data_IF_007161167887
#
_entry.id   IF_007161167887
#
_cell.length_a   1.000
_cell.length_b   1.000
_cell.length_c   1.000
_cell.angle_alpha   90.00
_cell.angle_beta   90.00
_cell.angle_gamma   90.00
#
_symmetry.space_group_name_H-M   'P 1'
#
loop_
_entity.id
_entity.type
_entity.pdbx_description
1 polymer ?
#
# COMPACT_ATOMS: atom_id res chain seq x y z
N UNK A 1 19.25 12.72 4.71
CA UNK A 1 18.91 13.84 4.92
C UNK A 1 18.45 14.99 3.81
N UNK A 2 18.60 14.47 2.55
CA UNK A 2 18.71 14.78 1.70
C UNK A 2 17.08 14.78 1.10
N UNK A 3 16.45 13.99 1.93
CA UNK A 3 14.52 13.93 1.32
C UNK A 3 14.09 14.71 2.69
N UNK A 4 14.82 14.70 3.68
CA UNK A 4 14.04 15.64 5.13
C UNK A 4 13.95 17.08 5.05
N UNK A 5 14.36 18.03 4.18
CA UNK A 5 14.12 19.28 3.77
C UNK A 5 12.44 19.11 2.48
N UNK A 6 11.72 17.84 2.19
CA UNK A 6 10.65 17.98 1.45
C UNK A 6 9.73 18.78 2.70
N UNK A 7 9.14 19.43 1.66
CA UNK A 7 7.85 20.58 2.21
C UNK A 7 5.96 19.12 2.46
N UNK A 8 6.35 18.15 1.17
CA UNK A 8 5.12 17.22 1.93
C UNK A 8 5.34 16.01 2.12
N UNK A 9 4.90 15.16 2.75
CA UNK A 9 5.33 13.63 2.97
C UNK A 9 5.06 12.86 1.70
N UNK A 10 4.58 13.46 0.90
CA UNK A 10 3.84 13.14 -0.41
C UNK A 10 5.98 13.10 -1.35
N UNK A 11 6.19 14.73 -1.06
CA UNK A 11 7.79 14.50 -1.73
C UNK A 11 8.52 13.98 -1.10
N UNK A 12 8.45 14.41 0.21
CA UNK A 12 9.44 12.61 0.86
C UNK A 12 9.44 11.26 0.43
N UNK A 13 8.33 10.95 0.48
CA UNK A 13 8.11 9.66 -0.34
C UNK A 13 8.93 9.45 -1.91
N UNK A 14 8.37 10.55 -2.83
CA UNK A 14 8.73 10.38 -3.66
C UNK A 14 9.74 10.68 -3.70
N UNK A 15 10.75 11.28 -3.16
CA UNK A 15 12.43 11.45 -3.13
C UNK A 15 12.97 9.68 -2.43
N UNK A 16 12.39 9.32 -1.78
CA UNK A 16 12.92 8.15 -1.11
C UNK A 16 12.62 7.24 -2.11
N UNK A 17 11.61 7.22 -2.13
CA UNK A 17 11.34 5.84 -3.56
C UNK A 17 12.45 6.28 -4.55
N UNK A 18 12.84 7.37 -4.88
CA UNK A 18 13.88 7.51 -6.63
C UNK A 18 15.35 6.92 -5.59
N UNK A 19 15.75 7.04 -4.40
CA UNK A 19 16.87 6.28 -3.69
C UNK A 19 16.79 4.58 -4.27
N UNK A 20 15.45 3.82 -3.92
CA UNK A 20 15.49 2.71 -4.23
C UNK A 20 15.87 2.37 -6.20
N UNK A 21 15.53 3.25 -6.88
CA UNK A 21 15.41 2.82 -8.36
C UNK A 21 16.80 3.00 -8.67
N UNK A 22 17.99 4.22 -7.90
CA UNK A 22 19.44 4.63 -8.06
C UNK A 22 20.21 3.37 -7.32
N UNK A 23 19.39 2.63 -6.13
CA UNK A 23 20.37 1.65 -5.64
C UNK A 23 20.41 0.26 -6.49
N UNK A 24 19.08 -0.01 -7.22
CA UNK A 24 19.10 -1.09 -8.00
C UNK A 24 20.05 -1.01 -8.89
N UNK A 25 19.74 0.42 -9.90
CA UNK A 25 21.23 0.54 -10.66
C UNK A 25 22.44 0.07 -10.37
N UNK A 26 22.81 0.99 -8.99
CA UNK A 26 24.22 0.67 -8.43
C UNK A 26 24.54 -0.43 -8.36
N UNK A 27 23.64 -1.50 -7.99
CA UNK A 27 23.74 -3.05 -7.72
C UNK A 27 23.53 -3.96 -8.77
N UNK A 28 23.51 -3.72 -9.88
CA UNK A 28 23.43 -3.89 -11.44
C UNK A 28 21.70 -4.84 -11.01
N UNK A 29 20.68 -4.37 -10.69
CA UNK A 29 19.51 -5.11 -10.23
C UNK A 29 19.58 -5.91 -9.18
N UNK A 30 20.61 -5.93 -8.03
CA UNK A 30 19.96 -6.70 -6.90
C UNK A 30 19.61 -6.48 -6.07
N UNK A 31 18.33 -7.03 -5.49
CA UNK A 31 17.80 -7.12 -4.48
C UNK A 31 18.31 -6.66 -3.49
N UNK A 32 19.27 -7.64 -3.11
CA UNK A 32 19.61 -7.98 -1.37
C UNK A 32 20.65 -6.75 -1.52
N UNK A 33 21.52 -6.48 -1.96
CA UNK A 33 22.50 -5.52 -1.81
C UNK A 33 22.05 -4.32 -1.76
N UNK A 34 20.59 -4.21 -2.46
CA UNK A 34 20.12 -2.39 -3.10
C UNK A 34 19.08 -2.45 -1.58
N UNK A 35 18.69 -3.40 -0.97
CA UNK A 35 17.33 -3.21 0.26
C UNK A 35 18.83 -3.03 1.73
N UNK A 36 19.96 -3.76 1.86
CA UNK A 36 20.61 -3.20 2.69
C UNK A 36 20.93 -1.20 2.59
N UNK A 37 21.30 -1.06 1.54
CA UNK A 37 21.12 0.64 1.36
C UNK A 37 20.20 1.30 1.96
N UNK A 38 19.08 0.87 1.94
CA UNK A 38 17.80 1.67 2.26
C UNK A 38 17.74 1.10 3.37
N UNK A 39 18.12 0.50 4.18
CA UNK A 39 18.40 0.52 5.69
C UNK A 39 19.11 1.57 6.14
N UNK A 40 20.17 1.99 5.68
CA UNK A 40 21.19 3.23 5.89
C UNK A 40 20.15 4.18 5.90
N UNK A 41 19.26 5.01 5.31
CA UNK A 41 18.41 5.71 5.04
C UNK A 41 17.65 6.08 6.46
N UNK A 42 17.69 4.63 7.42
CA UNK A 42 16.66 5.14 8.41
C UNK A 42 15.27 4.41 8.22
N UNK A 43 14.53 3.88 9.68
CA UNK A 43 13.36 3.01 9.35
C UNK A 43 12.75 3.54 8.33
N UNK A 44 12.18 4.61 8.84
CA UNK A 44 10.79 5.57 7.74
C UNK A 44 11.22 6.07 6.20
N UNK A 45 12.07 5.85 6.11
CA UNK A 45 12.89 5.93 4.65
C UNK A 45 13.12 4.45 3.66
N UNK A 46 13.23 3.66 4.95
CA UNK A 46 13.73 2.17 4.51
C UNK A 46 12.29 1.70 3.58
N UNK A 47 11.22 1.52 4.11
CA UNK A 47 9.60 0.88 3.85
C UNK A 47 9.84 2.02 2.13
N UNK A 48 10.14 3.39 2.22
CA UNK A 48 9.80 4.17 0.84
C UNK A 48 11.03 3.87 -0.26
N UNK A 49 12.48 3.30 0.54
CA UNK A 49 13.09 3.21 -0.70
C UNK A 49 12.84 1.70 -1.22
N UNK A 50 12.88 0.81 -0.21
CA UNK A 50 12.32 -0.57 -0.60
C UNK A 50 11.18 -0.74 -1.54
N UNK A 51 10.03 -0.03 -1.65
CA UNK A 51 8.85 0.35 -2.73
C UNK A 51 9.78 0.76 -4.32
N UNK A 52 10.73 1.46 -4.57
CA UNK A 52 11.32 1.78 -5.52
C UNK A 52 12.31 0.47 -6.24
N UNK A 53 13.32 0.13 -5.05
CA UNK A 53 13.58 -1.14 -5.48
C UNK A 53 12.55 -1.99 -5.71
N UNK A 54 11.17 -2.84 -5.57
CA UNK A 54 10.43 -3.84 -6.26
C UNK A 54 9.83 -3.05 -7.08
N UNK A 55 9.53 -1.84 -7.18
CA UNK A 55 9.22 -1.29 -8.73
C UNK A 55 10.06 -1.37 -9.56
N UNK A 56 11.01 -1.12 -9.24
CA UNK A 56 12.53 -1.46 -10.43
C UNK A 56 12.12 -2.71 -11.48
N UNK A 57 12.42 -3.72 -9.97
CA UNK A 57 12.75 -5.16 -10.56
C UNK A 57 11.30 -5.31 -11.42
N UNK A 58 10.39 -5.19 -10.71
CA UNK A 58 8.86 -5.62 -11.10
C UNK A 58 8.78 -4.83 -12.68
N UNK A 59 9.12 -4.01 -12.95
CA UNK A 59 9.64 -3.56 -14.18
C UNK A 59 10.09 -4.04 -14.94
N UNK A 60 11.57 -4.35 -14.81
CA UNK A 60 12.50 -5.45 -15.35
C UNK A 60 11.73 -7.05 -15.93
N UNK A 61 11.33 -7.43 -15.26
CA UNK A 61 10.30 -8.47 -14.99
C UNK A 61 9.43 -8.54 -16.47
N UNK A 62 9.04 -6.95 -16.55
CA UNK A 62 8.06 -6.92 -17.20
C UNK A 62 8.68 -6.60 -18.98
N UNK A 63 9.87 -6.17 -18.69
CA UNK A 63 10.82 -6.10 -19.82
C UNK A 63 10.25 -4.29 -20.12
N UNK A 64 9.54 -3.65 -19.47
CA UNK A 64 9.07 -2.15 -19.11
C UNK A 64 10.75 -1.56 -18.91
N UNK A 65 11.27 -0.95 -19.68
CA UNK A 65 12.28 0.39 -19.39
C UNK A 65 13.82 0.00 -18.33
N UNK A 66 14.17 -1.50 -18.46
CA UNK A 66 15.56 -1.45 -17.95
C UNK A 66 16.13 -2.20 -19.31
N UNK A 67 17.48 -1.31 -19.27
CA UNK A 67 18.86 -1.77 -20.01
C UNK A 67 18.98 -2.52 -19.61
N UNK A 68 19.15 -3.85 -18.44
CA UNK A 68 19.72 -4.47 -18.09
C UNK A 68 18.34 -5.51 -17.22
N UNK A 69 18.88 -6.92 -17.33
CA UNK A 69 17.70 -8.50 -16.80
C UNK A 69 18.26 -8.02 -15.52
N UNK A 70 17.72 -8.28 -14.49
CA UNK A 70 18.07 -8.92 -13.00
C UNK A 70 18.65 -10.06 -13.41
N UNK A 71 20.10 -10.46 -12.64
CA UNK A 71 20.89 -11.50 -12.87
C UNK A 71 20.18 -12.75 -12.68
N UNK A 72 19.60 -12.78 -11.25
CA UNK A 72 18.09 -13.73 -11.03
C UNK A 72 16.87 -13.67 -10.96
N UNK A 73 16.52 -13.73 -12.20
CA UNK A 73 15.48 -12.84 -12.66
C UNK A 73 14.09 -14.41 -12.26
N UNK A 74 13.71 -14.10 -11.01
CA UNK A 74 12.22 -14.42 -10.14
C UNK A 74 11.05 -13.84 -10.68
N UNK A 75 10.10 -14.59 -11.82
CA UNK A 75 9.14 -14.08 -12.27
C UNK A 75 8.03 -14.48 -11.68
N UNK A 76 7.62 -15.56 -10.84
CA UNK A 76 6.71 -15.80 -9.99
C UNK A 76 6.60 -15.01 -8.55
N UNK A 77 5.96 -14.00 -8.42
CA UNK A 77 5.86 -13.52 -6.88
C UNK A 77 5.43 -14.38 -5.76
N UNK A 78 5.34 -15.59 -5.85
CA UNK A 78 5.20 -16.43 -4.48
C UNK A 78 6.63 -16.61 -3.95
N UNK A 79 7.42 -17.12 -5.03
CA UNK A 79 9.05 -17.70 -4.79
C UNK A 79 9.98 -16.36 -4.99
N UNK A 80 9.66 -15.13 -4.54
CA UNK A 80 10.29 -13.93 -5.13
C UNK A 80 10.16 -13.70 -3.61
N UNK A 81 8.61 -12.98 -2.96
CA UNK A 81 7.96 -12.60 -2.38
C UNK A 81 8.50 -13.73 -0.60
N UNK A 82 8.06 -14.65 -1.01
CA UNK A 82 8.18 -15.97 -0.12
C UNK A 82 9.56 -15.65 0.56
N UNK A 83 10.57 -15.40 -0.45
CA UNK A 83 12.00 -15.25 -0.15
C UNK A 83 12.36 -14.42 0.36
N UNK A 84 11.71 -13.58 0.45
CA UNK A 84 12.10 -11.99 1.20
C UNK A 84 12.17 -11.99 2.68
N UNK A 85 12.97 -10.71 3.69
CA UNK A 85 12.85 -10.69 5.14
C UNK A 85 11.05 -10.35 5.23
N UNK A 86 10.97 -10.34 6.25
CA UNK A 86 9.54 -10.01 6.73
C UNK A 86 9.28 -8.84 6.88
N UNK A 87 10.39 -7.89 6.68
CA UNK A 87 9.90 -6.22 6.55
C UNK A 87 9.75 -5.77 5.21
N UNK A 88 10.10 -6.42 4.42
CA UNK A 88 9.61 -6.52 2.81
C UNK A 88 8.81 -7.52 1.77
N UNK A 89 8.42 -8.82 2.87
CA UNK A 89 7.12 -9.39 2.36
C UNK A 89 5.68 -8.36 2.08
N UNK A 90 5.81 -7.15 2.38
CA UNK A 90 4.34 -6.79 2.01
C UNK A 90 4.50 -5.79 0.69
N UNK A 91 5.54 -5.51 0.64
CA UNK A 91 6.23 -3.80 -0.66
C UNK A 91 6.82 -5.38 -1.64
N UNK A 92 7.35 -6.42 -1.27
CA UNK A 92 7.40 -7.10 -2.46
C UNK A 92 5.54 -7.36 -3.13
N UNK A 93 5.17 -7.54 -2.47
CA UNK A 93 3.73 -8.37 -2.98
C UNK A 93 2.76 -6.71 -3.20
N UNK A 94 3.21 -6.17 -2.81
CA UNK A 94 2.24 -5.12 -3.20
C UNK A 94 2.91 -4.52 -4.82
N UNK A 95 3.87 -4.40 -5.19
CA UNK A 95 4.61 -4.26 -6.01
C UNK A 95 4.08 -5.08 -7.27
N UNK A 96 4.36 -6.51 -6.51
CA UNK A 96 4.39 -7.31 -7.91
C UNK A 96 2.96 -7.43 -8.79
N UNK A 97 1.41 -7.07 -7.78
CA UNK A 97 0.60 -6.88 -8.22
C UNK A 97 0.10 -5.68 -9.38
N UNK A 98 0.87 -4.47 -8.66
CA UNK A 98 0.54 -3.26 -9.74
C UNK A 98 1.56 -3.35 -10.77
N UNK A 99 2.51 -3.82 -10.64
CA UNK A 99 3.22 -3.99 -11.91
C UNK A 99 3.21 -4.81 -13.04
N UNK A 100 2.55 -6.03 -12.46
CA UNK A 100 2.05 -7.52 -13.66
C UNK A 100 1.11 -7.57 -13.78
N UNK A 101 -0.04 -6.73 -13.05
CA UNK A 101 -1.66 -6.63 -13.37
C UNK A 101 -1.68 -6.06 -15.09
N UNK A 102 -1.52 -5.36 -16.03
CA UNK A 102 -1.52 -5.03 -16.91
C UNK A 102 -3.16 -5.01 -17.57
N UNK A 103 -3.62 -4.42 -16.84
CA UNK A 103 -5.09 -3.75 -17.19
C UNK A 103 -6.11 -5.54 -16.51
N UNK A 104 -5.42 -6.10 -16.07
CA UNK A 104 -6.43 -7.34 -14.87
C UNK A 104 -7.06 -6.05 -13.61
N UNK A 105 -7.83 -6.59 -13.41
CA UNK A 105 -8.50 -5.96 -12.33
C UNK A 105 -8.85 -7.18 -11.34
N UNK A 106 -9.32 -6.86 -10.30
CA UNK A 106 -9.92 -7.76 -8.92
C UNK A 106 -11.13 -7.28 -8.83
N UNK A 107 -12.20 -7.77 -9.29
CA UNK A 107 -13.44 -7.28 -9.24
C UNK A 107 -14.03 -8.04 -8.09
N UNK A 108 -13.94 -8.56 -7.57
CA UNK A 108 -14.16 -9.17 -6.23
C UNK A 108 -13.69 -10.20 -5.32
N UNK A 109 -14.19 -10.54 -4.29
CA UNK A 109 -13.14 -10.86 -2.84
C UNK A 109 -13.13 -12.31 -3.74
N UNK A 110 -13.64 -13.10 -3.89
CA UNK A 110 -13.79 -14.41 -4.64
C UNK A 110 -12.14 -14.17 -5.66
N UNK A 111 -11.76 -13.81 -6.23
CA UNK A 111 -10.60 -13.44 -7.23
C UNK A 111 -9.31 -12.68 -6.15
N UNK A 112 -9.64 -12.11 -5.49
CA UNK A 112 -8.98 -11.85 -4.51
C UNK A 112 -8.48 -13.38 -3.60
N UNK A 113 -9.20 -14.05 -3.25
CA UNK A 113 -9.10 -15.09 -2.45
C UNK A 113 -8.40 -16.20 -3.27
N UNK A 114 -8.97 -16.42 -4.59
CA UNK A 114 -8.30 -17.28 -5.87
C UNK A 114 -6.58 -17.11 -6.24
N UNK A 115 -6.38 -15.71 -6.16
CA UNK A 115 -5.30 -15.36 -6.20
C UNK A 115 -3.95 -15.34 -5.09
N UNK A 116 -4.70 -15.22 -4.06
CA UNK A 116 -3.69 -15.70 -2.72
C UNK A 116 -4.25 -17.10 -2.15
N UNK A 117 -4.72 -18.07 -3.26
CA UNK A 117 -5.10 -19.27 -2.25
C UNK A 117 -3.43 -19.80 -2.16
N UNK A 118 -3.57 -20.89 -1.13
CA UNK A 118 -2.68 -21.63 -0.33
C UNK A 118 -1.53 -20.78 0.02
N UNK A 119 -1.54 -19.39 0.60
CA UNK A 119 -0.67 -18.49 1.20
C UNK A 119 -1.42 -18.64 2.46
N UNK A 120 -0.33 -18.10 3.74
CA UNK A 120 -1.04 -18.52 5.02
C UNK A 120 0.07 -17.51 5.71
N UNK A 121 -0.51 -16.91 6.96
CA UNK A 121 -0.33 -15.51 7.53
C UNK A 121 0.15 -14.65 6.85
N UNK A 122 1.44 -13.78 7.24
CA UNK A 122 2.16 -12.65 6.87
C UNK A 122 1.91 -12.83 5.40
N UNK A 123 2.23 -13.73 4.26
CA UNK A 123 2.41 -13.88 3.27
C UNK A 123 0.65 -13.72 2.46
N UNK A 124 0.05 -14.17 3.14
CA UNK A 124 -1.51 -14.07 2.21
C UNK A 124 -2.06 -12.61 3.02
N UNK A 125 -1.87 -12.28 3.71
CA UNK A 125 -2.37 -10.55 4.08
C UNK A 125 -1.27 -9.74 3.08
N UNK A 126 -0.42 -9.62 2.93
CA UNK A 126 0.45 -9.30 1.86
C UNK A 126 -0.10 -9.66 0.67
N UNK A 127 -0.28 -11.09 0.07
CA UNK A 127 -0.78 -10.56 -0.86
C UNK A 127 -2.01 -10.43 -1.07
N UNK A 128 -2.89 -10.67 -0.11
CA UNK A 128 -4.51 -9.54 -0.05
C UNK A 128 -4.15 -8.02 -0.69
N UNK A 129 -3.36 -7.51 0.46
CA UNK A 129 -3.26 -5.98 -0.18
C UNK A 129 -2.64 -5.78 -1.18
N UNK A 130 -1.36 -6.01 -1.56
CA UNK A 130 -1.18 -6.36 -2.98
C UNK A 130 -2.29 -6.36 -4.17
N UNK A 131 -3.12 -7.82 -3.87
CA UNK A 131 -3.89 -7.66 -5.05
C UNK A 131 -5.44 -6.90 -4.89
N UNK A 132 -5.92 -6.34 -3.61
CA UNK A 132 -6.83 -4.96 -3.85
C UNK A 132 -6.15 -4.02 -4.31
N UNK A 133 -5.44 -3.54 -4.32
CA UNK A 133 -4.46 -2.00 -5.07
C UNK A 133 -4.84 -2.59 -6.91
N UNK A 134 -5.10 -3.48 -7.06
CA UNK A 134 -5.90 -3.33 -8.65
C UNK A 134 -7.45 -3.64 -8.37
N UNK A 135 -8.17 -3.34 -7.84
CA UNK A 135 -9.71 -3.49 -7.60
C UNK A 135 -9.70 -2.53 -8.65
N UNK A 136 -11.10 -1.95 -8.70
CA UNK A 136 -11.94 -0.57 -9.09
C UNK A 136 -11.33 0.23 -8.48
N UNK A 137 -11.32 1.64 -9.89
CA UNK A 137 -10.39 2.50 -10.03
C UNK A 137 -11.63 3.46 -8.85
N UNK A 138 -12.98 3.32 -8.39
CA UNK A 138 -13.41 4.05 -7.61
C UNK A 138 -13.41 3.24 -5.84
N UNK A 139 -12.56 3.99 -5.23
CA UNK A 139 -12.26 3.28 -3.69
C UNK A 139 -13.60 2.77 -2.71
N UNK A 140 -14.69 3.35 -3.07
CA UNK A 140 -15.80 2.86 -2.82
C UNK A 140 -16.01 1.49 -3.32
N UNK A 141 -15.93 1.42 -4.74
CA UNK A 141 -16.23 -0.30 -5.35
C UNK A 141 -15.16 -1.32 -4.57
N UNK A 142 -14.06 -0.64 -4.52
CA UNK A 142 -12.90 -1.35 -3.93
C UNK A 142 -13.71 -1.36 -2.44
N UNK A 143 -14.02 -1.12 -1.66
CA UNK A 143 -14.04 -1.62 -0.46
C UNK A 143 -15.58 -2.42 -0.29
N UNK A 144 -16.10 -2.39 -1.54
CA UNK A 144 -17.34 -3.23 -1.70
C UNK A 144 -16.90 -4.68 -1.98
N UNK A 145 -15.51 -4.77 -2.60
CA UNK A 145 -14.90 -5.85 -2.92
C UNK A 145 -14.37 -6.40 -1.68
N UNK A 146 -13.55 -5.57 -0.86
CA UNK A 146 -12.96 -6.48 0.42
C UNK A 146 -13.93 -6.91 1.20
N UNK A 147 -15.26 -6.36 1.07
CA UNK A 147 -16.33 -7.08 2.02
C UNK A 147 -16.80 -8.23 1.56
N UNK A 148 -16.67 -8.87 0.52
CA UNK A 148 -16.60 -10.06 -0.37
C UNK A 148 -15.69 -10.94 0.27
N UNK A 149 -14.71 -10.91 0.97
CA UNK A 149 -13.40 -11.97 1.61
C UNK A 149 -14.23 -12.33 2.72
N UNK A 150 -13.93 -14.27 3.62
CA UNK A 150 -14.44 -14.48 4.28
C UNK A 150 -14.26 -14.47 6.05
N UNK A 151 -12.36 -14.27 5.68
CA UNK A 151 -11.36 -14.44 6.80
C UNK A 151 -11.62 -12.45 6.84
N UNK A 152 -11.93 -11.91 8.64
CA UNK A 152 -11.48 -10.74 8.77
C UNK A 152 -10.50 -10.39 8.62
N UNK A 153 -9.01 -10.86 8.73
CA UNK A 153 -8.21 -10.96 8.75
C UNK A 153 -7.72 -10.15 7.18
N UNK A 154 -8.23 -10.99 5.90
CA UNK A 154 -8.35 -10.55 4.70
C UNK A 154 -8.86 -9.41 4.43
N UNK A 155 -10.05 -9.24 5.07
CA UNK A 155 -10.89 -8.02 4.61
C UNK A 155 -10.32 -7.07 5.18
N UNK A 156 -9.39 -6.63 6.65
CA UNK A 156 -8.62 -5.66 6.88
C UNK A 156 -7.05 -5.73 5.53
N UNK A 157 -6.90 -7.13 5.48
CA UNK A 157 -5.62 -6.89 4.62
C UNK A 157 -6.34 -5.69 3.25
N UNK A 158 -7.26 -6.36 2.65
CA UNK A 158 -7.68 -5.72 1.70
C UNK A 158 -7.99 -3.96 1.56
N UNK A 159 -8.90 -4.06 3.11
CA UNK A 159 -8.98 -1.76 2.63
C UNK A 159 -7.88 -1.64 3.08
N UNK A 160 -6.62 -1.94 3.71
CA UNK A 160 -5.33 -1.49 4.34
C UNK A 160 -4.82 -1.21 2.35
N UNK A 161 -4.81 -2.30 1.39
CA UNK A 161 -4.81 -1.57 0.10
C UNK A 161 -5.40 -1.12 -1.02
N UNK A 162 -6.82 -0.62 -0.45
CA UNK A 162 -7.52 -0.05 -1.28
C UNK A 162 -6.63 1.52 -1.94
N UNK A 163 -6.91 1.54 -2.76
CA UNK A 163 -6.26 2.83 -3.11
C UNK A 163 -6.92 3.84 -3.49
N UNK A 164 -6.16 4.77 -2.94
CA UNK A 164 -6.90 6.17 -3.79
C UNK A 164 -6.25 7.02 -4.96
N UNK A 165 -6.76 6.89 -5.75
CA UNK A 165 -6.28 7.28 -7.21
C UNK A 165 -6.58 8.63 -6.88
N UNK A 166 -5.45 9.33 -7.59
CA UNK A 166 -4.80 11.19 -7.80
C UNK A 166 -5.08 11.58 -6.54
N UNK A 167 -4.35 11.29 -5.16
CA UNK A 167 -4.17 11.66 -4.29
C UNK A 167 -4.45 13.03 -4.00
N UNK A 168 -3.63 13.90 -5.27
CA UNK A 168 -3.36 15.45 -5.94
C UNK A 168 -4.97 15.95 -5.60
N UNK A 169 -5.64 15.16 -6.41
CA UNK A 169 -7.03 15.87 -7.15
C UNK A 169 -7.86 15.37 -6.64
N UNK A 170 -7.93 15.17 -5.50
CA UNK A 170 -9.09 14.38 -4.22
C UNK A 170 -10.04 15.39 -3.90
N UNK A 171 -11.61 15.34 -4.46
CA UNK A 171 -12.66 16.18 -4.07
C UNK A 171 -13.25 16.06 -2.89
N UNK A 172 -13.13 17.41 -2.24
CA UNK A 172 -13.84 17.07 -0.45
C UNK A 172 -14.90 16.17 -0.31
N UNK A 173 -15.78 15.98 -1.36
CA UNK A 173 -16.98 15.19 -1.43
C UNK A 173 -16.75 13.46 -1.31
N UNK A 174 -15.68 13.29 -2.37
CA UNK A 174 -15.59 11.56 -1.99
C UNK A 174 -14.74 11.00 -0.41
N UNK A 175 -14.41 12.53 0.50
CA UNK A 175 -14.11 12.17 1.76
C UNK A 175 -15.77 11.72 2.42
N UNK A 176 -16.96 12.18 1.82
CA UNK A 176 -17.84 11.49 2.41
C UNK A 176 -18.67 10.26 2.22
N UNK A 177 -18.46 10.22 0.83
CA UNK A 177 -18.92 9.02 0.03
C UNK A 177 -17.85 7.45 0.81
N UNK A 178 -16.74 8.06 1.00
CA UNK A 178 -15.88 7.05 1.91
C UNK A 178 -16.29 6.72 3.15
N UNK A 179 -16.23 8.38 4.03
CA UNK A 179 -16.69 7.83 5.49
C UNK A 179 -18.31 7.32 5.38
N UNK A 180 -19.17 7.27 4.68
CA UNK A 180 -20.41 6.31 4.50
C UNK A 180 -20.27 5.18 4.35
N UNK A 181 -19.52 4.33 3.05
CA UNK A 181 -18.98 3.35 2.86
C UNK A 181 -18.45 2.71 4.00
N UNK A 182 -17.47 3.28 4.74
CA UNK A 182 -17.01 2.84 5.82
C UNK A 182 -17.92 1.94 6.92
N UNK A 183 -19.10 2.96 7.19
CA UNK A 183 -19.93 2.85 7.75
C UNK A 183 -21.15 2.11 7.62
N UNK A 184 -21.37 1.65 6.47
CA UNK A 184 -22.48 1.35 5.58
C UNK A 184 -21.91 -0.40 5.21
N UNK A 185 -21.12 -0.55 5.03
CA UNK A 185 -20.11 -2.13 4.05
C UNK A 185 -19.75 -2.93 5.72
N UNK A 186 -18.85 -2.09 6.27
CA UNK A 186 -18.47 -2.73 7.80
C UNK A 186 -19.08 -2.36 9.02
N UNK A 187 -18.94 -3.54 9.83
CA UNK A 187 -19.10 -3.41 11.40
C UNK A 187 -18.41 -3.67 12.40
N UNK A 188 -18.61 -3.30 13.51
CA UNK A 188 -17.49 -3.67 14.37
C UNK A 188 -16.33 -3.18 14.35
N UNK A 189 -15.13 -4.43 14.33
CA UNK A 189 -13.76 -4.16 14.25
C UNK A 189 -13.38 -4.06 12.90
N UNK A 190 -14.15 -4.26 12.02
CA UNK A 190 -13.98 -4.11 10.62
C UNK A 190 -14.28 -2.65 9.54
N UNK A 191 -15.15 -1.77 10.56
CA UNK A 191 -15.79 -0.64 10.68
C UNK A 191 -14.68 0.79 10.89
N UNK A 192 -13.99 0.20 12.37
CA UNK A 192 -12.99 0.71 12.95
C UNK A 192 -11.86 0.59 12.08
N UNK A 193 -11.46 -0.77 11.43
CA UNK A 193 -10.34 -0.82 10.59
C UNK A 193 -10.61 0.12 9.63
N UNK A 194 -11.48 0.49 8.63
CA UNK A 194 -12.29 1.10 7.52
C UNK A 194 -11.80 2.66 8.23
N UNK A 195 -11.82 3.10 9.17
CA UNK A 195 -12.01 4.18 9.32
C UNK A 195 -10.58 4.93 9.92
N UNK A 196 -9.56 3.76 10.61
CA UNK A 196 -8.34 4.09 10.33
C UNK A 196 -7.64 4.33 9.19
N UNK A 197 -7.95 3.19 8.35
CA UNK A 197 -7.17 3.16 7.00
C UNK A 197 -7.73 5.07 6.26
N UNK A 198 -9.74 5.40 6.55
CA UNK A 198 -9.51 6.56 5.59
C UNK A 198 -9.08 7.75 6.51
N UNK A 199 -8.52 7.55 7.53
CA UNK A 199 -7.75 8.94 8.58
C UNK A 199 -6.41 8.43 8.12
N UNK A 200 -5.74 7.36 7.67
CA UNK A 200 -4.21 6.88 6.82
C UNK A 200 -4.02 8.11 5.52
N UNK A 201 -5.28 7.90 4.71
CA UNK A 201 -5.32 7.89 3.32
C UNK A 201 -5.57 9.79 3.27
N UNK A 202 -6.72 10.18 4.10
CA UNK A 202 -7.28 11.22 3.52
C UNK A 202 -6.14 12.35 4.63
N UNK A 203 -5.53 11.71 5.42
CA UNK A 203 -4.27 12.48 6.42
C UNK A 203 -2.70 12.64 5.44
N UNK A 204 -2.81 11.82 4.44
CA UNK A 204 -1.67 11.96 3.17
C UNK A 204 -2.10 12.78 2.52
N UNK A 205 -3.47 12.94 2.20
CA UNK A 205 -3.89 14.12 0.99
C UNK A 205 -4.11 15.20 0.89
N UNK A 206 -4.52 15.68 3.01
CA UNK A 206 -4.36 16.81 3.11
C UNK A 206 -3.30 17.43 4.60
N UNK A 207 -1.99 16.32 4.18
CA UNK A 207 -0.81 17.12 4.58
C UNK A 207 -1.36 17.27 6.55
N UNK A 208 -2.07 15.87 6.96
CA UNK A 208 -2.53 15.92 8.25
C UNK A 208 -3.39 16.76 8.95
N UNK A 209 -4.02 17.43 7.86
CA UNK A 209 -5.76 18.38 7.84
C UNK A 209 -6.46 17.51 8.44
N UNK A 210 -6.79 16.57 8.27
CA UNK A 210 -8.19 15.69 7.90
C UNK A 210 -8.21 15.55 9.28
N UNK A 211 -7.47 15.17 10.63
CA UNK A 211 -7.30 15.18 11.94
C UNK A 211 -8.71 15.94 12.47
N UNK A 212 -8.31 17.09 12.11
CA UNK A 212 -9.33 18.48 12.58
C UNK A 212 -10.44 18.57 12.07
N UNK A 213 -10.48 18.33 10.65
CA UNK A 213 -11.54 18.69 9.48
C UNK A 213 -12.84 17.54 9.10
N UNK A 214 -12.03 16.45 9.20
CA UNK A 214 -13.19 15.05 8.51
C UNK A 214 -13.23 14.24 9.39
N UNK A 215 -12.49 13.72 10.20
CA UNK A 215 -12.14 12.74 11.67
C UNK A 215 -13.53 12.95 12.65
N UNK A 216 -13.69 14.51 13.05
CA UNK A 216 -14.79 14.72 13.98
C UNK A 216 -16.12 14.55 13.45
N UNK A 217 -16.03 14.61 12.19
CA UNK A 217 -17.55 14.14 11.21
C UNK A 217 -17.96 12.65 11.16
N UNK A 218 -17.40 11.87 11.80
CA UNK A 218 -17.23 10.23 11.96
C UNK A 218 -18.75 10.02 13.27
N UNK A 219 -19.19 8.89 13.05
CA UNK A 219 -20.36 8.88 13.54
C UNK A 219 -20.46 8.30 15.24
N UNK A 220 -19.15 8.00 15.30
CA UNK A 220 -18.85 7.37 16.78
C UNK A 220 -18.13 7.91 17.37
N UNK A 221 -17.79 8.39 18.73
CA UNK A 221 -16.11 8.48 19.51
C UNK A 221 -15.20 7.51 18.60
N UNK A 222 -15.61 6.40 18.85
CA UNK A 222 -14.33 5.02 18.32
C UNK A 222 -13.79 5.14 16.81
N UNK A 223 -15.21 5.41 15.97
CA UNK A 223 -14.97 5.98 15.03
C UNK A 223 -13.21 7.23 14.92
N UNK A 224 -14.11 7.97 15.33
CA UNK A 224 -13.48 9.42 15.86
C UNK A 224 -11.93 8.69 15.73
N UNK A 225 -12.09 8.00 17.09
CA UNK A 225 -10.30 7.56 17.36
C UNK A 225 -9.39 6.88 16.55
N UNK A 226 -10.60 6.12 16.11
CA UNK A 226 -9.15 5.19 14.80
C UNK A 226 -9.39 6.30 13.70
N UNK A 227 -9.65 7.11 13.15
CA UNK A 227 -9.41 7.93 11.92
C UNK A 227 -8.30 8.44 12.73
N UNK A 228 -8.51 9.51 13.78
CA UNK A 228 -6.92 9.93 14.78
C UNK A 228 -5.90 9.03 14.44
N UNK A 229 -5.64 8.06 14.98
CA UNK A 229 -4.91 6.97 15.27
C UNK A 229 -4.03 6.70 13.42
N UNK A 230 -5.31 6.70 12.52
CA UNK A 230 -5.08 6.65 10.96
C UNK A 230 -4.46 7.64 10.75
N UNK A 231 -4.31 8.80 10.86
CA UNK A 231 -4.04 10.07 10.38
C UNK A 231 -2.18 9.85 11.23
N UNK A 232 -1.93 9.84 12.52
CA UNK A 232 -0.63 9.79 13.09
C UNK A 232 0.07 8.38 12.47
N UNK A 233 -0.29 7.46 12.08
CA UNK A 233 0.44 6.62 11.23
C UNK A 233 0.87 7.04 10.33
N UNK A 234 0.10 8.18 9.67
CA UNK A 234 1.08 8.66 8.12
C UNK A 234 2.22 9.19 8.49
N UNK A 235 2.80 9.45 9.77
CA UNK A 235 4.34 9.81 10.48
C UNK A 235 5.06 8.50 10.05
N UNK A 236 4.70 7.92 9.84
CA UNK A 236 5.61 6.79 9.14
C UNK A 236 5.59 6.21 7.92
N UNK A 237 6.27 5.42 7.22
CA UNK A 237 6.07 4.92 5.81
C UNK A 237 4.73 5.28 5.66
N UNK A 238 4.75 5.61 3.48
CA UNK A 238 3.59 6.42 3.29
C UNK A 238 2.69 5.21 3.07
N UNK A 239 3.38 3.97 2.86
CA UNK A 239 2.96 2.71 2.61
C UNK A 239 3.29 1.71 3.58
N UNK A 240 2.84 1.98 4.70
CA UNK A 240 2.73 1.39 6.08
C UNK A 240 1.66 0.09 5.82
N UNK A 241 2.13 -1.09 5.74
CA UNK A 241 1.42 -2.59 5.51
C UNK A 241 1.66 -2.81 7.00
N UNK A 242 1.82 -2.09 8.38
CA UNK A 242 1.39 -2.65 9.52
C UNK A 242 0.41 -2.34 10.19
#
# INVERSE_FOLDING_TARGET
RLCANSETRYQRYSCTHGFGHAFMRLNNEDIAPSLEMCKELGRDAEADCSQGIYHDYWFAVNGIDSTEQPKNLVTDPRELCGAQPEEFVRVCWYRSFVETAKGTRMESGAQIDEACSGLEGLQRQACVTGASVIGPPDPVDQLAVCSGLEAESDVVACIRGTKVQNLMNYPPEMSVDLIKACNTTFEGSLALACDRWLGKVLGVVTDGKFRTTGCPELPTAKARRACVEGVKSMEGPLVTFS
#
